data_IF_947078216211
#
_entry.id   IF_947078216211
#
_cell.length_a   1.000
_cell.length_b   1.000
_cell.length_c   1.000
_cell.angle_alpha   90.00
_cell.angle_beta   90.00
_cell.angle_gamma   90.00
#
_symmetry.space_group_name_H-M   'P 1'
#
loop_
_entity.id
_entity.type
_entity.pdbx_description
1 polymer ?
#
# COMPACT_ATOMS: atom_id res chain seq x y z
N UNK A 1 -22.49 -13.23 21.08
CA UNK A 1 -22.04 -13.12 19.29
C UNK A 1 -20.77 -11.29 19.83
N UNK A 2 -19.91 -11.46 19.31
CA UNK A 2 -19.22 -9.86 19.44
C UNK A 2 -19.29 -9.47 18.74
N UNK A 3 -20.14 -8.33 18.66
CA UNK A 3 -20.21 -7.59 17.15
C UNK A 3 -18.82 -7.32 16.32
N UNK A 4 -19.21 -8.00 15.06
CA UNK A 4 -18.15 -7.17 14.16
C UNK A 4 -18.28 -6.47 13.51
N UNK A 5 -17.53 -5.49 14.71
CA UNK A 5 -17.41 -4.03 13.81
C UNK A 5 -17.02 -4.38 12.58
N UNK A 6 -17.29 -3.65 11.46
CA UNK A 6 -16.90 -3.47 10.04
C UNK A 6 -15.62 -2.98 10.57
N UNK A 7 -14.45 -3.51 9.87
CA UNK A 7 -13.02 -3.24 9.81
C UNK A 7 -13.05 -2.37 8.71
N UNK A 8 -11.87 -1.11 8.71
CA UNK A 8 -11.94 -0.38 7.30
C UNK A 8 -11.58 -1.22 5.86
N UNK A 9 -10.76 -2.44 6.40
CA UNK A 9 -10.51 -3.08 4.86
C UNK A 9 -11.75 -3.59 4.20
N UNK A 10 -13.01 -3.95 5.65
CA UNK A 10 -14.03 -4.46 5.04
C UNK A 10 -14.96 -3.87 4.33
N UNK A 11 -14.82 -2.14 4.33
CA UNK A 11 -15.39 -1.34 4.19
C UNK A 11 -14.87 -0.75 2.78
N UNK A 12 -13.17 -0.91 2.46
CA UNK A 12 -12.85 -1.15 1.65
C UNK A 12 -12.87 -2.12 0.20
N UNK A 13 -13.18 -3.31 0.54
CA UNK A 13 -13.45 -4.62 -0.17
C UNK A 13 -15.12 -4.40 -0.20
N UNK A 14 -15.69 -3.70 0.80
CA UNK A 14 -17.39 -3.57 0.14
C UNK A 14 -17.50 -2.63 -0.64
N UNK A 15 -16.49 -1.83 -0.56
CA UNK A 15 -16.62 -0.55 -1.38
C UNK A 15 -16.60 -0.22 -3.24
N UNK A 16 -15.52 -1.60 -3.33
CA UNK A 16 -15.32 -1.69 -4.59
C UNK A 16 -16.05 -2.72 -5.24
N UNK A 17 -16.70 -4.00 -4.42
CA UNK A 17 -17.26 -4.73 -4.65
C UNK A 17 -18.95 -4.06 -5.13
N UNK A 18 -19.55 -2.78 -4.80
CA UNK A 18 -20.66 -2.51 -5.68
C UNK A 18 -21.27 -2.28 -6.73
N UNK A 19 -19.94 -2.70 -7.82
CA UNK A 19 -20.11 -2.52 -9.26
C UNK A 19 -20.37 -3.47 -10.26
N UNK A 20 -20.70 -5.31 -9.34
CA UNK A 20 -20.39 -6.07 -9.83
C UNK A 20 -21.68 -7.33 -8.85
N UNK A 21 -22.75 -7.64 -9.91
CA UNK A 21 -23.70 -8.36 -8.86
C UNK A 21 -24.41 -9.60 -9.54
N UNK A 22 -23.53 -11.29 -9.28
CA UNK A 22 -25.07 -11.88 -8.63
C UNK A 22 -24.66 -13.46 -8.44
N UNK A 23 -24.44 -13.88 -7.05
CA UNK A 23 -24.75 -15.05 -6.56
C UNK A 23 -24.61 -16.26 -6.96
N UNK A 24 -23.36 -17.42 -6.41
CA UNK A 24 -23.55 -18.29 -5.39
C UNK A 24 -23.15 -19.68 -5.03
N UNK A 25 -23.02 -19.92 -3.52
CA UNK A 25 -21.84 -20.31 -3.12
C UNK A 25 -21.76 -21.73 -3.44
N UNK A 26 -20.36 -22.00 -2.65
CA UNK A 26 -19.83 -23.90 -2.66
C UNK A 26 -19.04 -23.61 -1.26
N UNK A 27 -18.77 -24.33 -0.26
CA UNK A 27 -17.90 -24.49 0.90
C UNK A 27 -16.24 -25.41 0.32
N UNK A 28 -15.59 -25.34 0.67
CA UNK A 28 -14.24 -25.90 0.55
C UNK A 28 -12.95 -25.57 1.63
N UNK A 29 -12.78 -26.35 2.52
CA UNK A 29 -11.57 -26.42 3.66
C UNK A 29 -10.00 -25.67 3.25
N UNK A 30 -9.68 -24.98 4.26
CA UNK A 30 -8.33 -24.79 4.81
C UNK A 30 -7.66 -26.33 4.88
N UNK A 31 -6.59 -25.97 3.79
CA UNK A 31 -4.84 -26.33 4.41
C UNK A 31 -3.69 -25.41 4.40
N UNK A 32 -3.09 -25.52 5.21
CA UNK A 32 -1.53 -24.82 5.30
C UNK A 32 -0.93 -25.57 5.45
N UNK A 33 -0.06 -25.53 4.28
CA UNK A 33 1.15 -26.06 3.95
C UNK A 33 2.62 -24.89 4.28
N UNK A 34 3.46 -24.96 5.41
CA UNK A 34 4.31 -24.38 5.68
C UNK A 34 5.47 -24.81 5.25
N UNK A 35 6.33 -24.10 4.44
CA UNK A 35 7.21 -25.11 3.73
C UNK A 35 8.72 -23.36 3.94
N UNK A 36 9.30 -23.78 4.99
CA UNK A 36 10.96 -22.91 5.10
C UNK A 36 11.93 -23.29 3.82
N UNK A 37 11.24 -22.06 2.83
CA UNK A 37 12.34 -22.04 1.82
C UNK A 37 12.86 -20.44 2.03
N UNK A 38 14.10 -20.72 2.50
CA UNK A 38 15.05 -19.41 2.42
C UNK A 38 14.69 -18.92 1.03
N UNK A 39 14.69 -18.16 0.77
CA UNK A 39 14.38 -17.85 -0.39
C UNK A 39 15.88 -16.65 -0.41
N UNK A 40 16.09 -16.57 -1.91
CA UNK A 40 17.39 -15.74 -1.93
C UNK A 40 16.80 -14.27 -1.65
N UNK A 41 18.07 -13.53 -1.42
CA UNK A 41 17.71 -11.83 -0.75
C UNK A 41 17.95 -11.41 -1.94
N UNK A 42 16.31 -10.28 -1.97
CA UNK A 42 16.25 -9.06 -2.63
C UNK A 42 17.34 -8.28 -2.82
N UNK A 43 17.85 -7.95 -3.48
CA UNK A 43 18.90 -6.45 -3.96
C UNK A 43 18.28 -5.63 -4.76
N UNK A 44 16.89 -5.49 -5.66
CA UNK A 44 16.59 -4.49 -6.32
C UNK A 44 15.23 -4.29 -6.24
N UNK A 45 14.90 -3.63 -6.65
CA UNK A 45 13.21 -3.27 -6.42
C UNK A 45 12.70 -4.16 -8.07
N UNK A 46 13.15 -4.38 -8.73
CA UNK A 46 12.85 -5.17 -10.20
C UNK A 46 13.12 -6.90 -9.74
N UNK A 47 14.01 -7.51 -8.62
CA UNK A 47 14.36 -8.54 -8.22
C UNK A 47 12.89 -8.55 -7.53
N UNK A 48 12.99 -7.82 -6.78
CA UNK A 48 11.05 -7.83 -5.49
C UNK A 48 10.05 -8.20 -6.56
N UNK A 49 9.86 -7.20 -7.28
CA UNK A 49 8.59 -7.31 -8.26
C UNK A 49 8.75 -8.68 -9.40
N UNK A 50 9.54 -9.54 -9.69
CA UNK A 50 9.88 -10.77 -10.26
C UNK A 50 9.19 -11.55 -9.51
N UNK A 51 9.35 -11.58 -7.93
CA UNK A 51 8.74 -12.30 -7.01
C UNK A 51 7.65 -12.60 -6.49
N UNK A 52 6.73 -11.24 -6.70
CA UNK A 52 5.68 -10.64 -6.40
C UNK A 52 4.91 -11.15 -7.71
N UNK A 53 4.74 -11.06 -9.17
CA UNK A 53 5.06 -11.66 -10.26
C UNK A 53 4.47 -13.28 -10.01
N UNK A 54 5.70 -14.07 -9.44
CA UNK A 54 5.52 -15.70 -9.18
C UNK A 54 4.41 -15.50 -8.39
N UNK A 55 4.29 -14.88 -7.32
CA UNK A 55 3.50 -14.97 -6.49
C UNK A 55 1.95 -15.01 -6.60
N UNK A 56 1.96 -13.85 -7.29
CA UNK A 56 0.74 -12.86 -8.03
C UNK A 56 -0.06 -14.42 -9.24
N UNK A 57 1.04 -14.32 -9.83
CA UNK A 57 0.39 -15.68 -10.97
C UNK A 57 -0.48 -16.92 -10.69
N UNK A 58 0.48 -17.38 -9.31
CA UNK A 58 -0.21 -18.67 -8.74
C UNK A 58 -1.33 -18.40 -7.72
N UNK A 59 -1.65 -17.11 -7.54
CA UNK A 59 -2.26 -16.98 -6.27
C UNK A 59 -3.70 -15.97 -5.88
N UNK A 60 -3.24 -14.76 -7.18
CA UNK A 60 -4.07 -13.67 -7.44
C UNK A 60 -3.59 -13.63 -8.90
N UNK A 61 -4.46 -14.18 -10.12
CA UNK A 61 -4.09 -13.97 -11.22
C UNK A 61 -4.88 -12.66 -11.97
N UNK A 62 -6.01 -12.16 -11.09
CA UNK A 62 -6.80 -11.07 -11.13
C UNK A 62 -5.84 -9.47 -11.37
N UNK A 63 -5.49 -9.66 -9.80
CA UNK A 63 -4.53 -8.39 -9.20
C UNK A 63 -3.57 -8.24 -10.12
N UNK A 64 -2.67 -9.56 -10.55
CA UNK A 64 -1.56 -9.40 -11.84
C UNK A 64 -1.99 -8.93 -13.04
N UNK A 65 -2.94 -9.26 -13.36
CA UNK A 65 -3.44 -9.03 -14.80
C UNK A 65 -4.03 -7.58 -14.48
N UNK A 66 -4.30 -6.74 -13.42
CA UNK A 66 -4.45 -5.12 -13.41
C UNK A 66 -3.26 -4.15 -12.66
N UNK A 67 -2.12 -5.06 -13.22
CA UNK A 67 -1.09 -4.00 -12.63
C UNK A 67 -0.85 -3.55 -14.32
N UNK A 68 -0.59 -2.67 -14.35
CA UNK A 68 -0.05 -1.03 -15.66
C UNK A 68 1.08 -1.96 -16.30
N UNK A 69 1.54 -1.38 -17.28
CA UNK A 69 3.17 -1.87 -18.17
C UNK A 69 3.62 -0.51 -17.21
N UNK A 70 5.28 -0.79 -17.59
CA UNK A 70 6.07 0.24 -16.77
C UNK A 70 5.65 1.92 -17.57
N UNK A 71 5.78 2.85 -16.44
CA UNK A 71 5.88 3.84 -17.02
C UNK A 71 7.14 4.43 -17.73
N UNK A 72 7.39 5.26 -18.90
CA UNK A 72 7.90 5.53 -19.86
C UNK A 72 9.22 6.70 -18.87
N UNK A 73 10.60 6.66 -19.29
CA UNK A 73 11.36 7.97 -18.72
C UNK A 73 10.94 9.50 -18.60
N UNK A 74 9.93 10.05 -19.85
CA UNK A 74 9.42 10.98 -19.84
C UNK A 74 8.11 10.70 -18.64
N UNK A 75 7.06 9.85 -18.66
CA UNK A 75 6.30 10.09 -17.18
C UNK A 75 6.81 10.54 -16.23
N UNK A 76 8.06 9.26 -16.01
CA UNK A 76 8.95 9.70 -14.62
C UNK A 76 9.47 10.90 -14.34
N UNK A 77 10.14 11.71 -15.62
CA UNK A 77 10.14 12.98 -15.60
C UNK A 77 9.39 13.77 -15.09
N UNK A 78 8.02 14.06 -15.95
CA UNK A 78 6.89 14.97 -15.46
C UNK A 78 6.51 14.99 -14.20
N UNK A 79 6.58 13.33 -13.56
CA UNK A 79 6.08 13.36 -12.00
C UNK A 79 7.12 13.74 -11.44
N UNK A 80 8.01 13.99 -11.37
CA UNK A 80 9.27 14.70 -10.20
C UNK A 80 9.49 16.10 -10.61
N UNK A 81 9.12 16.68 -11.71
CA UNK A 81 9.08 18.21 -12.44
C UNK A 81 7.76 18.89 -11.75
N UNK A 82 6.76 18.15 -11.31
CA UNK A 82 5.17 18.51 -10.91
C UNK A 82 5.57 18.39 -8.87
N UNK A 83 6.37 17.74 -9.00
CA UNK A 83 7.03 17.38 -7.41
C UNK A 83 7.30 18.20 -7.52
N UNK A 84 8.76 19.10 -7.72
CA UNK A 84 9.42 19.69 -7.73
C UNK A 84 10.68 18.64 -6.57
N UNK A 85 10.67 17.97 -6.98
CA UNK A 85 11.80 16.57 -6.05
C UNK A 85 12.54 16.09 -6.93
N UNK A 86 14.04 15.35 -6.51
CA UNK A 86 14.83 14.61 -7.68
C UNK A 86 14.16 13.10 -6.29
N UNK A 87 13.06 12.47 -7.13
CA UNK A 87 13.29 11.02 -6.24
C UNK A 87 13.77 10.14 -6.46
N UNK A 88 14.09 9.33 -5.26
CA UNK A 88 15.05 7.79 -5.44
C UNK A 88 15.05 6.99 -6.52
N UNK A 89 16.32 6.63 -6.07
CA UNK A 89 16.10 6.14 -8.14
C UNK A 89 15.19 4.39 -7.28
N UNK A 90 15.49 3.76 -6.40
CA UNK A 90 14.01 2.70 -5.96
C UNK A 90 13.05 3.45 -6.57
N UNK A 91 12.32 4.33 -5.82
CA UNK A 91 10.99 5.03 -6.44
C UNK A 91 10.56 4.96 -8.12
N UNK A 92 11.89 5.41 -8.75
CA UNK A 92 11.87 5.41 -10.05
C UNK A 92 11.94 3.76 -10.85
N UNK A 93 12.45 2.72 -10.08
CA UNK A 93 12.47 1.61 -10.18
C UNK A 93 11.08 0.85 -10.17
N UNK A 94 10.39 1.37 -9.12
CA UNK A 94 9.09 1.05 -8.53
C UNK A 94 8.23 0.96 -10.15
N UNK A 95 8.19 2.66 -10.44
CA UNK A 95 7.44 2.91 -11.66
C UNK A 95 7.84 2.40 -13.41
N UNK A 96 9.37 1.88 -13.32
CA UNK A 96 9.61 1.36 -14.95
C UNK A 96 9.16 0.10 -14.62
N UNK A 97 9.05 -0.80 -13.33
CA UNK A 97 8.32 -2.09 -13.31
C UNK A 97 6.88 -1.83 -13.85
N UNK A 98 5.92 -1.39 -13.19
CA UNK A 98 4.54 -0.61 -13.85
C UNK A 98 4.20 0.20 -13.05
N UNK A 99 3.10 0.89 -14.09
CA UNK A 99 3.13 2.08 -13.65
C UNK A 99 1.32 2.25 -12.84
N UNK A 100 1.95 1.97 -11.40
CA UNK A 100 0.42 1.54 -11.12
C UNK A 100 -0.55 0.45 -11.49
N UNK A 101 -1.65 0.46 -10.87
CA UNK A 101 -2.45 -0.25 -11.50
C UNK A 101 -3.77 0.00 -11.67
N UNK A 102 -5.02 -0.40 -13.12
CA UNK A 102 -6.22 -0.13 -13.21
C UNK A 102 -7.23 -0.91 -12.15
N UNK A 103 -8.34 -0.42 -12.32
CA UNK A 103 -9.52 -1.30 -11.33
C UNK A 103 -10.14 -1.66 -12.50
N UNK A 104 -10.08 -1.97 -13.74
CA UNK A 104 -10.93 -2.83 -14.78
C UNK A 104 -10.69 -4.30 -14.31
N UNK A 105 -11.74 -4.94 -13.96
CA UNK A 105 -12.28 -6.22 -13.25
C UNK A 105 -11.86 -7.06 -12.56
N UNK A 106 -11.34 -5.78 -11.57
CA UNK A 106 -11.42 -6.22 -9.91
C UNK A 106 -10.98 -4.83 -9.35
N UNK A 107 -10.74 -5.03 -7.48
CA UNK A 107 -11.03 -4.17 -7.01
C UNK A 107 -9.76 -3.20 -6.99
N UNK A 108 -8.70 -3.46 -7.78
CA UNK A 108 -6.83 -3.04 -7.32
C UNK A 108 -6.63 -2.53 -6.37
N UNK A 109 -6.39 -3.98 -5.69
CA UNK A 109 -5.73 -4.12 -4.43
C UNK A 109 -4.11 -4.78 -4.36
N UNK A 110 -3.39 -4.15 -3.46
CA UNK A 110 -2.00 -5.01 -4.08
C UNK A 110 -1.16 -4.83 -2.44
N UNK A 111 -0.86 -3.25 -2.10
CA UNK A 111 -0.03 -3.15 -1.09
C UNK A 111 -0.81 -3.02 0.28
N UNK A 112 -0.70 -4.17 0.91
CA UNK A 112 -1.46 -3.86 1.74
C UNK A 112 -2.74 -4.08 1.98
N UNK A 113 -3.45 -4.51 0.98
CA UNK A 113 -4.62 -4.37 0.46
C UNK A 113 -4.92 -3.22 -0.32
N UNK A 114 -3.96 -2.09 -0.68
CA UNK A 114 -4.26 -0.76 -0.93
C UNK A 114 -4.04 -0.92 -2.38
N UNK A 115 -4.73 0.90 -3.03
CA UNK A 115 -4.32 0.30 -4.77
C UNK A 115 -2.97 1.43 -4.74
N UNK A 116 -2.09 0.17 -6.37
CA UNK A 116 -0.91 1.17 -6.32
C UNK A 116 -1.03 2.33 -7.29
N UNK A 117 -0.68 3.62 -6.72
CA UNK A 117 -1.35 4.79 -7.54
C UNK A 117 -0.48 4.33 -9.24
N UNK A 118 -1.11 4.98 -10.30
CA UNK A 118 -0.45 5.53 -11.80
C UNK A 118 0.66 6.75 -11.30
N UNK A 119 0.97 7.18 -11.74
CA UNK A 119 2.01 8.54 -11.87
C UNK A 119 1.08 9.68 -11.86
N UNK A 120 -0.17 9.48 -12.89
CA UNK A 120 -0.85 10.52 -13.12
C UNK A 120 -2.29 10.81 -12.19
N UNK A 121 -2.11 9.36 -10.85
CA UNK A 121 -3.11 9.49 -9.93
C UNK A 121 -2.24 10.34 -8.44
N UNK A 122 -0.67 9.72 -8.49
CA UNK A 122 0.28 10.36 -7.32
C UNK A 122 0.07 11.82 -7.65
N UNK A 123 0.59 12.39 -9.04
CA UNK A 123 0.21 13.64 -9.38
C UNK A 123 -0.81 14.30 -9.00
N UNK A 124 -2.14 13.99 -8.96
CA UNK A 124 -3.45 14.36 -8.62
C UNK A 124 -3.61 14.39 -7.13
N UNK A 125 -2.77 13.41 -6.45
CA UNK A 125 -2.94 12.68 -4.96
C UNK A 125 -2.32 14.37 -4.44
N UNK A 126 -0.87 14.51 -5.04
CA UNK A 126 0.04 15.17 -4.40
C UNK A 126 -0.34 17.11 -4.93
N UNK A 127 -1.29 17.35 -6.12
CA UNK A 127 -1.79 18.54 -6.44
C UNK A 127 -3.30 18.92 -5.42
N UNK A 128 -3.95 18.22 -5.12
CA UNK A 128 -4.69 17.98 -4.30
C UNK A 128 -4.65 18.29 -2.56
N UNK A 129 -3.43 18.15 -1.85
CA UNK A 129 -2.50 17.99 -0.90
C UNK A 129 -1.94 19.14 -0.76
N UNK A 130 -1.52 19.70 -1.67
CA UNK A 130 -0.68 21.44 -1.99
C UNK A 130 -1.90 22.24 -1.74
N UNK A 131 -2.97 22.02 -1.62
CA UNK A 131 -3.86 23.46 -1.12
C UNK A 131 -3.35 24.06 0.36
N UNK A 132 -3.37 25.10 0.52
CA UNK A 132 -2.64 25.41 1.65
C UNK A 132 -3.66 25.59 2.82
N UNK A 133 -3.56 24.89 3.71
CA UNK A 133 -4.03 24.72 4.77
C UNK A 133 -3.88 26.14 6.09
N UNK A 134 -4.91 26.59 6.36
CA UNK A 134 -4.54 27.75 7.38
C UNK A 134 -4.31 26.66 8.51
N UNK A 135 -3.17 27.34 9.21
CA UNK A 135 -3.14 26.34 10.72
C UNK A 135 -3.32 25.03 11.18
N UNK A 136 -2.38 24.14 9.92
CA UNK A 136 -2.72 22.87 10.44
C UNK A 136 -2.42 21.84 11.71
N UNK A 137 -3.43 21.59 12.73
CA UNK A 137 -3.15 20.58 13.12
C UNK A 137 -2.15 19.60 13.33
N UNK A 138 -1.01 19.71 14.42
CA UNK A 138 -0.28 18.51 14.04
C UNK A 138 -0.73 17.30 14.23
N UNK A 139 -0.04 16.12 13.72
CA UNK A 139 0.32 15.04 13.58
C UNK A 139 0.07 14.55 14.91
N UNK A 140 -1.36 14.34 15.65
CA UNK A 140 -1.53 13.40 16.72
C UNK A 140 -0.44 12.14 17.17
N UNK A 141 -0.25 11.25 16.50
CA UNK A 141 0.43 10.31 16.98
C UNK A 141 1.53 10.09 15.57
N UNK A 142 3.07 9.97 15.76
CA UNK A 142 3.92 9.19 14.96
C UNK A 142 5.17 8.84 15.05
N UNK A 143 5.78 7.94 14.77
CA UNK A 143 7.12 7.37 15.21
C UNK A 143 7.91 8.25 14.71
N UNK A 144 9.37 8.22 15.09
CA UNK A 144 10.45 8.72 15.32
C UNK A 144 10.86 8.05 13.92
N UNK A 145 11.94 10.07 13.29
CA UNK A 145 12.07 10.11 12.44
C UNK A 145 11.01 10.94 11.38
N UNK A 146 9.98 10.97 11.70
CA UNK A 146 8.30 11.60 10.95
C UNK A 146 8.30 12.94 11.57
N UNK A 147 7.98 14.22 10.73
CA UNK A 147 7.75 15.02 10.55
C UNK A 147 6.30 14.79 11.47
N UNK A 148 5.86 15.88 12.41
CA UNK A 148 4.74 16.36 12.85
C UNK A 148 3.82 17.47 12.87
N UNK A 149 4.76 18.60 12.15
CA UNK A 149 3.80 19.84 11.72
C UNK A 149 2.11 19.71 11.14
N UNK A 150 2.34 19.00 10.15
CA UNK A 150 1.25 18.61 8.86
C UNK A 150 1.72 17.31 8.46
N UNK A 151 0.20 16.39 8.52
CA UNK A 151 0.17 15.39 8.00
C UNK A 151 0.08 15.48 6.43
N UNK A 152 -0.18 16.43 5.56
CA UNK A 152 -0.34 17.03 4.44
C UNK A 152 1.01 17.77 3.92
N UNK A 153 1.95 16.75 4.56
CA UNK A 153 3.45 17.57 4.07
C UNK A 153 3.77 17.56 2.74
N UNK A 154 4.14 18.76 2.00
CA UNK A 154 4.33 18.18 0.64
C UNK A 154 5.23 17.97 -0.02
N UNK A 155 6.22 17.62 0.86
CA UNK A 155 7.38 15.98 0.06
C UNK A 155 6.48 15.16 0.86
N UNK A 156 5.60 14.54 1.06
CA UNK A 156 5.39 13.40 1.33
C UNK A 156 4.41 12.63 -0.09
N UNK A 157 5.31 12.12 -0.85
CA UNK A 157 4.31 11.84 -2.35
C UNK A 157 4.25 10.18 -2.13
N UNK A 158 2.82 10.74 -2.09
CA UNK A 158 1.65 8.98 -2.43
C UNK A 158 2.07 8.29 -3.78
N UNK A 159 1.80 7.17 -3.29
CA UNK A 159 2.27 5.71 -3.94
C UNK A 159 1.21 4.80 -3.82
N UNK A 160 0.09 4.58 -2.64
CA UNK A 160 -0.90 4.06 -2.70
C UNK A 160 -1.55 4.36 -1.89
N UNK A 161 -3.04 4.10 -1.52
CA UNK A 161 -4.28 4.90 -1.05
C UNK A 161 -4.92 3.16 -1.13
N UNK A 162 -6.00 3.72 -0.01
CA UNK A 162 -7.68 2.61 0.08
C UNK A 162 -8.50 3.10 -0.22
N UNK A 163 -8.69 4.01 -1.16
CA UNK A 163 -9.54 5.00 -1.54
C UNK A 163 -10.23 5.32 -0.54
N UNK A 164 -9.94 6.28 0.53
CA UNK A 164 -10.52 7.15 1.59
C UNK A 164 -9.14 7.84 2.26
N UNK A 165 -9.08 7.54 3.80
CA UNK A 165 -8.49 8.70 4.15
C UNK A 165 -6.73 8.07 4.63
N UNK A 166 -6.50 6.81 4.22
CA UNK A 166 -5.17 6.03 3.99
C UNK A 166 -4.52 5.77 3.09
N UNK A 167 -2.96 6.24 3.12
CA UNK A 167 -1.92 6.20 1.98
C UNK A 167 -0.84 5.67 2.08
N UNK A 168 0.03 4.97 1.45
CA UNK A 168 1.01 5.05 1.74
C UNK A 168 2.00 6.03 1.17
N UNK A 169 3.09 6.51 1.46
CA UNK A 169 3.75 7.80 0.86
C UNK A 169 5.24 7.61 1.11
N UNK A 170 6.55 8.27 0.28
CA UNK A 170 7.56 8.21 0.49
C UNK A 170 7.46 9.58 0.77
N UNK A 171 8.38 9.66 1.74
CA UNK A 171 8.84 10.98 3.14
C UNK A 171 9.98 11.42 2.39
N UNK A 172 9.73 12.96 1.73
CA UNK A 172 11.08 13.24 0.86
C UNK A 172 11.94 14.17 1.82
N UNK A 173 11.35 14.35 3.15
CA UNK A 173 11.48 15.48 3.94
C UNK A 173 11.36 15.36 5.55
N UNK A 174 12.10 14.13 6.09
CA UNK A 174 11.88 13.60 7.31
C UNK A 174 12.33 14.63 8.37
N UNK A 175 12.52 14.35 9.90
CA UNK A 175 13.37 14.95 10.94
C UNK A 175 15.12 14.92 10.53
N UNK A 176 15.54 15.63 11.20
CA UNK A 176 17.38 14.65 11.46
C UNK A 176 17.15 13.45 11.88
N UNK A 177 16.72 12.88 12.38
CA UNK A 177 16.28 11.05 12.65
C UNK A 177 16.01 10.20 11.86
N UNK A 178 15.38 10.69 10.48
CA UNK A 178 14.75 9.89 9.54
C UNK A 178 15.42 9.76 8.61
N UNK A 179 15.20 9.36 7.54
CA UNK A 179 15.45 8.95 6.23
C UNK A 179 15.30 9.20 5.03
N UNK A 180 15.52 10.44 4.10
CA UNK A 180 15.02 11.17 2.98
C UNK A 180 14.40 9.45 2.04
N UNK A 181 13.71 9.45 1.54
CA UNK A 181 12.79 8.44 0.62
C UNK A 181 12.82 6.87 1.85
N UNK A 182 12.10 7.18 3.01
CA UNK A 182 11.66 6.41 3.43
C UNK A 182 10.28 6.27 3.32
N UNK A 183 9.83 5.14 3.63
CA UNK A 183 8.50 4.58 3.59
C UNK A 183 7.55 4.94 4.77
N UNK A 184 6.35 5.40 4.67
CA UNK A 184 5.66 5.69 5.82
C UNK A 184 4.03 5.92 5.00
N UNK A 185 3.23 5.23 6.27
CA UNK A 185 1.59 4.99 6.44
C UNK A 185 1.09 6.31 6.53
N UNK A 186 0.06 6.51 6.04
CA UNK A 186 -0.33 8.42 6.77
C UNK A 186 -1.71 7.31 6.60
N UNK A 187 -2.70 7.94 8.17
CA UNK A 187 -4.24 7.66 8.13
C UNK A 187 -4.82 9.00 8.76
N UNK A 188 -5.04 10.21 7.62
CA UNK A 188 -5.86 11.01 8.07
C UNK A 188 -7.22 11.05 9.36
N UNK A 189 -7.66 9.74 8.89
CA UNK A 189 -8.77 9.84 9.83
C UNK A 189 -8.25 10.05 11.14
N UNK A 190 -7.45 9.22 12.17
CA UNK A 190 -7.04 8.76 13.18
C UNK A 190 -5.23 10.18 13.60
N UNK A 191 -5.28 10.89 12.18
CA UNK A 191 -4.33 12.03 12.31
C UNK A 191 -3.09 11.51 12.91
N UNK A 192 -2.67 9.99 12.29
CA UNK A 192 -1.48 9.14 12.47
C UNK A 192 -0.51 8.80 12.34
N UNK A 193 1.25 8.98 11.83
CA UNK A 193 1.80 8.72 10.80
C UNK A 193 2.57 7.13 11.19
N UNK A 194 3.21 6.44 10.62
CA UNK A 194 3.60 4.89 11.03
C UNK A 194 4.55 4.71 10.01
N UNK A 195 5.96 4.79 10.57
CA UNK A 195 6.59 4.59 9.68
C UNK A 195 6.90 3.18 9.14
N UNK A 196 7.32 2.74 8.13
CA UNK A 196 7.09 1.31 7.66
C UNK A 196 8.56 0.77 7.80
N UNK A 197 9.38 2.00 6.15
CA UNK A 197 10.91 0.90 6.08
C UNK A 197 11.79 2.63 6.08
N UNK A 198 12.85 2.08 5.73
CA UNK A 198 14.06 3.07 5.53
C UNK A 198 13.90 3.55 4.37
N UNK A 199 13.52 3.10 3.58
CA UNK A 199 13.34 3.18 1.85
C UNK A 199 12.49 1.91 1.28
N UNK A 200 12.18 2.44 -0.28
CA UNK A 200 11.40 1.43 -1.00
C UNK A 200 11.88 0.08 -1.05
N UNK A 201 13.27 -0.14 -1.36
CA UNK A 201 14.02 -1.60 -1.45
C UNK A 201 13.26 -2.34 0.01
N UNK A 202 13.99 -2.02 0.89
CA UNK A 202 13.27 -2.53 2.18
C UNK A 202 12.11 -2.99 2.06
N UNK A 203 10.80 -2.19 1.65
CA UNK A 203 9.86 -2.09 2.04
C UNK A 203 9.03 -3.13 0.47
N UNK A 204 9.77 -3.42 -0.17
CA UNK A 204 9.08 -4.35 -1.65
C UNK A 204 10.13 -5.68 -1.08
N UNK A 205 11.01 -5.56 -0.45
CA UNK A 205 11.91 -6.81 0.35
C UNK A 205 10.96 -7.35 1.48
N UNK A 206 10.15 -6.92 1.84
CA UNK A 206 9.60 -6.94 3.08
C UNK A 206 8.07 -7.50 2.81
N UNK A 207 7.66 -6.70 1.39
CA UNK A 207 6.29 -7.21 1.10
C UNK A 207 6.51 -8.49 0.60
N UNK A 208 7.39 -9.02 -0.17
CA UNK A 208 7.72 -10.36 -1.22
C UNK A 208 7.77 -10.97 0.45
N UNK A 209 8.89 -10.90 1.55
CA UNK A 209 9.42 -11.80 2.06
C UNK A 209 7.75 -12.36 2.96
N UNK A 210 6.94 -11.39 2.98
CA UNK A 210 5.59 -11.60 3.86
C UNK A 210 4.27 -12.43 2.95
N UNK A 211 4.33 -11.80 1.57
CA UNK A 211 3.42 -12.84 0.68
C UNK A 211 3.93 -14.67 0.69
N UNK A 212 5.29 -14.88 0.47
CA UNK A 212 5.67 -16.21 0.67
C UNK A 212 5.74 -16.91 1.98
N UNK A 213 5.79 -16.15 3.23
CA UNK A 213 5.63 -16.38 4.23
C UNK A 213 4.07 -16.42 4.65
N UNK A 214 3.34 -16.49 3.73
CA UNK A 214 1.82 -16.48 3.96
C UNK A 214 1.37 -15.78 4.75
N UNK A 215 1.57 -14.52 4.76
CA UNK A 215 1.02 -13.67 5.63
C UNK A 215 -0.06 -12.80 4.66
N UNK A 216 -0.30 -12.88 3.34
CA UNK A 216 -1.36 -12.40 2.78
C UNK A 216 -2.44 -13.47 2.43
N UNK A 217 -3.49 -13.38 2.14
CA UNK A 217 -4.36 -14.21 1.36
C UNK A 217 -6.04 -13.78 0.45
N UNK A 218 -6.41 -14.08 0.25
CA UNK A 218 -7.23 -13.40 -0.85
C UNK A 218 -8.27 -13.39 0.13
N UNK A 219 -9.44 -12.15 0.37
CA UNK A 219 -10.30 -12.03 0.61
C UNK A 219 -11.68 -12.67 0.27
N UNK A 220 -12.38 -13.85 1.55
CA UNK A 220 -13.24 -14.90 1.22
C UNK A 220 -14.55 -14.12 0.32
N UNK A 221 -14.78 -13.04 0.90
CA UNK A 221 -16.35 -12.14 0.67
C UNK A 221 -15.93 -11.78 -0.98
N UNK A 222 -14.74 -11.12 -1.68
CA UNK A 222 -13.84 -10.58 -2.41
C UNK A 222 -14.27 -11.75 -3.66
N UNK A 223 -13.87 -13.04 -3.73
CA UNK A 223 -13.33 -13.97 -3.88
C UNK A 223 -15.07 -14.48 -4.36
N UNK A 224 -16.12 -14.40 -3.53
CA UNK A 224 -17.61 -14.99 -3.51
C UNK A 224 -18.26 -13.89 -4.63
N UNK A 225 -17.85 -12.89 -4.89
CA UNK A 225 -18.39 -12.00 -5.54
C UNK A 225 -17.61 -11.82 -7.07
N UNK A 226 -16.11 -13.02 -7.11
CA UNK A 226 -15.37 -12.82 -8.19
C UNK A 226 -14.57 -11.69 -8.83
N UNK A 227 -14.12 -11.34 -7.30
CA UNK A 227 -13.08 -10.42 -7.16
C UNK A 227 -11.74 -10.72 -6.92
N UNK A 228 -10.53 -10.16 -6.65
CA UNK A 228 -9.41 -10.85 -6.02
C UNK A 228 -8.83 -9.65 -4.98
N UNK A 229 -9.16 -9.29 -3.68
CA UNK A 229 -8.62 -8.73 -2.82
C UNK A 229 -7.35 -9.05 -1.77
N UNK A 230 -6.11 -8.50 -1.48
CA UNK A 230 -5.40 -9.25 -0.51
C UNK A 230 -5.67 -8.54 0.40
N UNK A 231 -6.02 -9.30 1.53
CA UNK A 231 -5.96 -9.10 2.75
C UNK A 231 -5.04 -9.60 3.65
N UNK A 232 -4.46 -9.73 5.14
CA UNK A 232 -3.93 -9.91 5.47
C UNK A 232 -3.13 -10.07 7.17
N UNK A 233 -2.92 -11.05 7.35
CA UNK A 233 -2.51 -11.20 8.78
C UNK A 233 -2.51 -10.05 9.92
N UNK A 234 -2.97 -10.13 11.28
CA UNK A 234 -3.43 -8.61 11.91
C UNK A 234 -2.12 -8.24 12.47
N UNK A 235 -1.08 -8.92 12.41
CA UNK A 235 0.43 -8.36 12.96
C UNK A 235 0.63 -7.28 11.83
N UNK A 236 0.41 -7.55 10.40
CA UNK A 236 1.46 -6.75 9.73
C UNK A 236 -0.44 -5.57 8.74
N UNK A 237 -1.36 -5.87 9.45
CA UNK A 237 -2.20 -4.66 9.16
C UNK A 237 -2.42 -3.31 9.36
N UNK A 238 -2.04 -2.60 8.46
CA UNK A 238 -1.32 -1.26 8.76
C UNK A 238 -2.52 -0.25 8.41
N UNK A 239 -3.62 -0.62 7.76
CA UNK A 239 -5.47 -0.15 7.38
C UNK A 239 -5.80 0.03 8.66
N UNK A 240 -5.50 -1.49 9.43
CA UNK A 240 -5.83 -1.48 11.18
C UNK A 240 -5.09 -1.40 11.93
N UNK A 241 -3.93 -0.92 11.60
CA UNK A 241 -2.67 -0.31 12.80
C UNK A 241 -3.38 -0.29 13.93
N UNK A 242 -4.77 0.06 14.38
CA UNK A 242 -5.25 0.26 15.58
C UNK A 242 -5.75 -0.94 16.61
N UNK A 243 -5.83 -2.25 15.82
CA UNK A 243 -6.06 -3.37 16.11
C UNK A 243 -4.83 -4.33 15.92
N UNK A 244 -3.57 -3.72 15.18
CA UNK A 244 -2.64 -4.46 15.11
C UNK A 244 -1.45 -5.08 16.23
N UNK A 245 -1.16 -5.65 16.99
CA UNK A 245 -0.19 -5.99 18.00
C UNK A 245 1.00 -5.20 17.55
N UNK A 246 1.62 -4.37 16.30
CA UNK A 246 2.80 -4.40 15.55
C UNK A 246 2.92 -2.23 16.25
N UNK A 247 1.68 -1.80 16.47
CA UNK A 247 1.71 -0.66 16.63
C UNK A 247 1.02 -0.05 17.73
N UNK A 248 0.62 -0.75 18.73
CA UNK A 248 0.24 -0.40 19.98
C UNK A 248 1.13 0.68 20.73
N UNK A 249 2.10 1.05 20.38
CA UNK A 249 2.82 2.32 20.71
C UNK A 249 2.47 3.81 20.13
N UNK A 250 1.66 3.67 19.18
CA UNK A 250 0.68 4.92 18.63
C UNK A 250 -0.68 4.62 18.82
N UNK A 251 -0.73 4.00 19.92
CA UNK A 251 -2.53 4.60 20.43
C UNK A 251 -2.72 5.67 21.10
N UNK A 252 -1.84 5.47 22.15
CA UNK A 252 -1.96 6.34 23.86
C UNK A 252 -1.05 7.71 22.76
#
# INVERSE_FOLDING_TARGET
MPEWKMTRRHAICMAGALLSAACTSDKGDDQVAGNDQSHPPVNTVTEAWHRIHDWLSAHAPKILANLNPPATAQEIQEAEQVFGLEMPEQWKELYRTHNGMNSEGNMGSLFYGMQFLTLQEAIHEYQNNNVPVEDPAPVRAADSGIRRENIYHPKWIAFAHDGGEALLRVDMAPTPTGTAGQVIFTDHADNTVILLNKNLLQFMKQFVDDLEAGRYFLNQEALAEGDEFLDCKPEIDVVNWSFSPRWQHLKD
#
